data_IF_114306705952
#
_entry.id   IF_114306705952
#
_cell.length_a   1.000
_cell.length_b   1.000
_cell.length_c   1.000
_cell.angle_alpha   90.00
_cell.angle_beta   90.00
_cell.angle_gamma   90.00
#
_symmetry.space_group_name_H-M   'P 1'
#
loop_
_entity.id
_entity.type
_entity.pdbx_description
1 polymer ?
#
# COMPACT_ATOMS: atom_id res chain seq x y z
N UNK A 1 2.34 -18.28 0.32
CA UNK A 1 1.85 -17.13 0.95
C UNK A 1 1.13 -16.18 -0.24
N UNK A 2 0.27 -15.70 0.24
CA UNK A 2 -0.84 -14.65 -0.41
C UNK A 2 -0.91 -13.57 -0.75
N UNK A 3 0.07 -12.60 -0.02
CA UNK A 3 0.20 -11.44 -0.42
C UNK A 3 1.20 -11.05 -0.15
N UNK A 4 1.52 -9.87 -1.37
CA UNK A 4 2.94 -8.85 -1.27
C UNK A 4 2.94 -7.80 -1.60
N UNK A 5 2.98 -6.49 0.07
CA UNK A 5 3.21 -5.72 -0.13
C UNK A 5 4.09 -5.09 -0.98
N UNK A 6 3.85 -3.98 -1.55
CA UNK A 6 5.01 -3.34 -2.58
C UNK A 6 4.70 -1.91 -2.16
N UNK A 7 6.12 -1.15 -1.73
CA UNK A 7 6.56 0.35 -1.16
C UNK A 7 6.97 1.11 -1.67
N UNK A 8 7.00 1.46 -2.84
CA UNK A 8 7.70 2.56 -3.20
C UNK A 8 8.65 3.77 -2.38
N UNK A 9 9.28 4.14 -2.20
CA UNK A 9 10.08 4.75 -0.74
C UNK A 9 11.22 6.04 -1.76
N UNK A 10 11.08 6.73 -1.52
CA UNK A 10 11.77 8.00 -1.71
C UNK A 10 11.66 9.13 -0.88
N UNK A 11 13.32 9.26 -0.34
CA UNK A 11 13.53 10.25 0.84
C UNK A 11 12.36 10.18 2.22
N UNK A 12 12.05 9.10 2.56
CA UNK A 12 10.93 8.94 3.45
C UNK A 12 11.20 7.95 4.57
N UNK A 13 12.21 7.82 5.45
CA UNK A 13 12.71 6.89 6.30
C UNK A 13 11.84 6.88 7.65
N UNK A 14 10.94 7.94 7.88
CA UNK A 14 10.28 7.96 9.02
C UNK A 14 9.06 7.50 8.54
N UNK A 15 8.38 8.02 7.47
CA UNK A 15 7.16 7.11 7.49
C UNK A 15 7.04 6.12 7.14
N UNK A 16 8.60 5.41 6.44
CA UNK A 16 8.92 4.10 6.39
C UNK A 16 8.81 3.17 7.51
N UNK A 17 9.43 3.68 8.92
CA UNK A 17 9.61 3.03 10.22
C UNK A 17 8.24 2.86 10.64
N UNK A 18 7.44 3.97 10.45
CA UNK A 18 5.62 3.82 10.99
C UNK A 18 5.14 3.14 10.13
N UNK A 19 5.21 2.89 8.85
CA UNK A 19 4.27 1.86 8.04
C UNK A 19 4.81 0.42 8.69
N UNK A 20 5.91 -0.23 8.37
CA UNK A 20 6.91 -1.30 8.61
C UNK A 20 6.37 -1.73 10.41
N UNK A 21 6.53 -0.85 11.51
CA UNK A 21 6.00 -0.75 12.71
C UNK A 21 4.08 -1.81 12.50
N UNK A 22 3.38 -0.40 12.00
CA UNK A 22 1.52 -0.75 11.38
C UNK A 22 1.68 -2.58 10.77
N UNK A 23 2.60 -3.20 9.99
CA UNK A 23 2.97 -4.35 9.28
C UNK A 23 2.98 -5.40 10.11
N UNK A 24 4.14 -4.94 11.32
CA UNK A 24 4.57 -6.14 12.01
C UNK A 24 3.14 -6.24 13.40
N UNK A 25 1.98 -5.49 13.39
CA UNK A 25 0.92 -5.53 14.19
C UNK A 25 -0.32 -6.27 13.16
N UNK A 26 0.05 -6.31 11.75
CA UNK A 26 -1.26 -7.51 11.42
C UNK A 26 -1.28 -8.94 11.90
N UNK A 27 -2.43 -9.13 12.65
CA UNK A 27 -3.11 -10.39 12.66
C UNK A 27 -3.04 -11.60 11.88
N UNK A 28 -3.12 -11.03 10.40
CA UNK A 28 -2.35 -12.43 9.33
C UNK A 28 -1.38 -12.49 8.81
N UNK A 29 -0.34 -13.33 9.33
CA UNK A 29 1.27 -12.89 8.88
C UNK A 29 1.79 -13.64 7.41
N UNK A 30 1.14 -14.25 6.89
CA UNK A 30 1.41 -14.91 5.65
C UNK A 30 1.88 -13.85 4.47
N UNK A 31 2.40 -12.93 4.63
CA UNK A 31 3.05 -11.91 3.70
C UNK A 31 4.59 -11.56 3.87
N UNK A 32 4.90 -11.04 2.53
CA UNK A 32 6.23 -10.41 2.64
C UNK A 32 5.98 -8.85 1.88
N UNK A 33 6.93 -8.45 2.46
CA UNK A 33 7.33 -6.72 2.29
C UNK A 33 8.21 -6.57 1.17
N UNK A 34 8.15 -5.84 -0.11
CA UNK A 34 8.78 -5.27 -0.86
C UNK A 34 9.24 -3.87 -0.50
N UNK A 35 9.96 -3.70 -0.26
CA UNK A 35 10.81 -1.93 -0.12
C UNK A 35 11.48 -1.58 -1.44
N UNK A 36 11.01 -1.00 -1.99
CA UNK A 36 12.00 -0.35 -3.18
C UNK A 36 12.09 0.97 -3.48
N UNK A 37 13.29 1.19 -3.09
CA UNK A 37 14.13 2.77 -2.73
C UNK A 37 14.62 3.30 -4.35
N UNK A 38 13.68 4.44 -4.10
CA UNK A 38 13.73 5.15 -5.59
C UNK A 38 15.26 5.89 -5.62
N UNK A 39 16.73 5.65 -5.32
CA UNK A 39 17.62 6.51 -5.15
C UNK A 39 17.61 7.75 -4.60
N UNK A 40 17.05 7.64 -3.13
CA UNK A 40 16.55 8.71 -1.76
C UNK A 40 18.10 9.18 -1.85
N UNK A 41 18.33 10.45 -1.33
CA UNK A 41 19.41 10.96 -0.81
C UNK A 41 19.37 10.87 0.42
N UNK A 42 18.35 10.20 1.13
CA UNK A 42 18.17 9.29 2.63
C UNK A 42 17.55 8.58 2.87
N UNK A 43 18.41 7.23 2.65
CA UNK A 43 17.87 5.69 2.54
C UNK A 43 17.15 5.13 3.67
N UNK A 44 16.12 3.94 3.52
CA UNK A 44 15.49 3.88 4.31
C UNK A 44 16.18 2.64 5.19
N UNK A 45 17.00 1.98 4.70
CA UNK A 45 18.06 1.15 4.94
C UNK A 45 17.66 0.57 5.96
N UNK A 46 19.07 1.67 6.88
CA UNK A 46 18.45 1.52 8.40
C UNK A 46 17.39 1.13 9.20
N UNK A 47 16.53 1.57 8.23
CA UNK A 47 15.30 0.78 8.93
C UNK A 47 14.43 0.15 8.70
N UNK A 48 14.74 -0.49 7.73
CA UNK A 48 14.17 -1.92 7.02
C UNK A 48 14.74 -2.69 7.43
N UNK A 49 16.64 -2.60 8.43
CA UNK A 49 16.84 -3.90 8.71
C UNK A 49 16.50 -3.92 10.16
N UNK A 50 15.89 -2.99 11.12
CA UNK A 50 15.17 -3.17 12.37
C UNK A 50 14.32 -4.23 12.28
N UNK A 51 13.57 -4.39 11.45
CA UNK A 51 12.11 -5.22 10.51
C UNK A 51 12.60 -6.86 10.22
N UNK A 52 14.17 -6.95 9.81
CA UNK A 52 14.47 -8.11 9.22
C UNK A 52 14.27 -9.50 9.72
N UNK A 53 14.21 -9.47 11.51
CA UNK A 53 14.28 -10.26 12.18
C UNK A 53 12.69 -10.78 12.58
N UNK A 54 11.95 -9.55 12.33
CA UNK A 54 9.91 -10.03 12.22
C UNK A 54 9.32 -10.02 11.25
N UNK A 55 9.38 -8.92 10.18
CA UNK A 55 9.00 -8.87 8.99
C UNK A 55 9.91 -10.35 7.62
N UNK A 56 9.29 -10.97 7.02
CA UNK A 56 9.65 -11.56 5.46
C UNK A 56 9.98 -9.86 5.07
N UNK A 57 10.92 -9.61 5.04
CA UNK A 57 11.10 -8.11 4.44
C UNK A 57 12.21 -8.33 3.60
N UNK A 58 12.47 -7.68 2.55
CA UNK A 58 13.27 -7.36 1.20
C UNK A 58 13.61 -5.93 0.95
N UNK A 59 14.93 -5.42 0.79
CA UNK A 59 14.77 -4.09 0.69
C UNK A 59 16.15 -4.02 -0.64
N UNK A 60 15.31 -3.24 -1.67
CA UNK A 60 16.01 -3.17 -2.91
C UNK A 60 16.37 -1.62 -3.10
N UNK A 61 17.23 -1.21 -4.03
CA UNK A 61 17.81 -0.21 -4.01
C UNK A 61 17.98 0.19 -5.12
N UNK A 62 17.60 1.27 -6.25
CA UNK A 62 17.64 1.34 -7.92
C UNK A 62 18.12 3.10 -7.98
N UNK A 63 18.59 3.36 -9.01
CA UNK A 63 18.41 4.93 -9.43
C UNK A 63 16.87 5.51 -9.41
N UNK A 64 16.93 5.94 -9.51
CA UNK A 64 15.53 6.89 -9.27
C UNK A 64 15.40 6.73 -10.81
N UNK A 65 13.50 6.73 -10.74
CA UNK A 65 12.98 6.84 -12.10
C UNK A 65 11.66 6.63 -11.74
N UNK A 66 11.03 6.74 -10.68
CA UNK A 66 9.70 7.72 -10.25
C UNK A 66 9.19 6.58 -9.44
N UNK A 67 7.52 6.49 -9.30
CA UNK A 67 7.12 5.76 -8.02
C UNK A 67 6.50 4.25 -9.32
N UNK A 68 6.11 5.09 -10.59
CA UNK A 68 5.11 3.81 -11.03
C UNK A 68 6.83 2.55 -12.12
N UNK A 69 7.75 3.09 -11.88
CA UNK A 69 8.97 2.38 -12.22
C UNK A 69 9.23 1.61 -11.11
N UNK A 70 9.30 1.96 -9.86
CA UNK A 70 9.84 1.37 -8.55
C UNK A 70 8.72 0.05 -8.02
N UNK A 71 7.54 0.64 -8.36
CA UNK A 71 6.10 -0.39 -8.27
C UNK A 71 6.23 -1.24 -9.05
N UNK A 72 6.40 -0.98 -10.56
CA UNK A 72 6.66 -2.45 -11.29
C UNK A 72 7.87 -3.42 -10.98
N UNK A 73 9.73 -2.68 -10.71
CA UNK A 73 10.46 -3.56 -10.21
C UNK A 73 10.35 -3.90 -8.89
N UNK A 74 9.22 -3.74 -8.31
CA UNK A 74 8.78 -4.66 -7.02
C UNK A 74 8.21 -5.46 -6.95
N UNK A 75 6.90 -5.50 -8.14
CA UNK A 75 5.97 -6.77 -8.74
C UNK A 75 6.58 -7.58 -9.02
N UNK A 76 7.75 -7.53 -10.24
CA UNK A 76 8.82 -8.37 -10.41
C UNK A 76 9.67 -9.05 -9.84
N UNK A 77 9.36 -8.71 -8.31
CA UNK A 77 10.19 -9.86 -7.30
C UNK A 77 8.83 -10.16 -6.45
N UNK A 78 7.76 -9.93 -6.43
CA UNK A 78 6.55 -10.68 -5.77
C UNK A 78 6.11 -12.02 -5.83
N UNK A 79 6.59 -12.71 -4.92
CA UNK A 79 5.94 -14.42 -4.49
C UNK A 79 4.34 -14.40 -4.19
N UNK A 80 3.96 -13.16 -3.96
CA UNK A 80 2.37 -13.41 -3.61
C UNK A 80 1.62 -13.71 -4.59
N UNK A 81 0.54 -14.12 -4.04
CA UNK A 81 -0.73 -14.47 -5.30
C UNK A 81 -1.53 -12.81 -5.75
N UNK A 82 -1.38 -12.01 -4.05
CA UNK A 82 -2.13 -10.67 -4.89
C UNK A 82 -0.88 -9.73 -4.08
N UNK A 83 -0.45 -8.69 -5.02
CA UNK A 83 0.17 -7.40 -4.46
C UNK A 83 -0.20 -6.76 -4.35
N UNK A 84 -0.40 -6.08 -3.05
CA UNK A 84 -0.74 -5.04 -2.64
C UNK A 84 0.22 -3.24 -2.24
N UNK A 85 -0.16 -2.68 -3.64
CA UNK A 85 0.63 -1.29 -3.20
C UNK A 85 0.08 -0.10 -2.22
N UNK A 86 0.95 -0.28 -1.78
CA UNK A 86 0.79 1.15 -0.94
C UNK A 86 1.61 2.24 -0.98
N UNK A 87 1.79 3.36 -0.46
CA UNK A 87 2.64 4.49 -0.42
C UNK A 87 3.51 4.46 0.84
N UNK A 88 4.25 4.81 1.21
CA UNK A 88 5.31 4.63 2.10
C UNK A 88 4.99 5.08 3.23
N UNK A 89 3.43 6.43 2.93
CA UNK A 89 2.81 7.58 4.37
C UNK A 89 1.86 6.65 4.87
N UNK A 90 1.57 5.76 4.90
CA UNK A 90 0.29 4.92 4.89
C UNK A 90 0.54 4.16 6.70
N UNK A 91 -0.53 3.72 7.24
CA UNK A 91 -0.32 2.98 8.58
C UNK A 91 -1.37 2.38 8.46
N UNK A 92 -1.48 0.75 8.11
CA UNK A 92 -2.46 -0.16 8.13
C UNK A 92 -2.98 -0.11 10.09
N UNK A 93 -4.46 -0.67 9.83
CA UNK A 93 -5.02 -1.42 10.68
C UNK A 93 -4.81 -2.88 11.11
N UNK A 94 -4.46 -3.16 12.28
CA UNK A 94 -3.79 -4.33 12.62
C UNK A 94 -4.95 -5.75 12.22
N UNK A 95 -6.00 -5.54 11.94
CA UNK A 95 -6.87 -6.92 11.06
C UNK A 95 -6.78 -6.26 9.37
N UNK A 96 -6.08 -5.21 8.91
CA UNK A 96 -6.16 -5.17 7.50
C UNK A 96 -6.29 -5.98 6.34
N UNK A 97 -5.06 -7.05 6.78
CA UNK A 97 -5.04 -8.16 6.20
C UNK A 97 -6.22 -9.71 6.12
N UNK A 98 -6.81 -9.34 7.47
CA UNK A 98 -7.89 -10.50 7.89
C UNK A 98 -8.90 -10.04 7.14
N UNK A 99 -9.36 -8.65 6.92
CA UNK A 99 -10.50 -7.73 6.36
C UNK A 99 -10.01 -8.58 4.85
N UNK A 100 -9.15 -7.55 4.22
CA UNK A 100 -9.02 -8.00 3.00
C UNK A 100 -9.39 -9.98 2.57
N UNK A 101 -8.66 -10.35 3.01
CA UNK A 101 -8.29 -12.23 2.94
C UNK A 101 -10.07 -12.65 3.08
N UNK A 102 -10.77 -11.98 4.01
CA UNK A 102 -12.48 -12.40 4.16
C UNK A 102 -13.21 -11.91 3.44
N UNK A 103 -13.09 -10.93 2.29
CA UNK A 103 -13.56 -10.53 1.65
C UNK A 103 -13.33 -11.40 -0.24
N UNK A 104 -11.61 -11.23 -0.19
CA UNK A 104 -11.50 -12.60 -1.39
C UNK A 104 -12.21 -13.63 -0.76
N UNK A 105 -12.51 -14.45 0.39
CA UNK A 105 -12.84 -15.26 0.23
C UNK A 105 -14.42 -15.67 0.10
N UNK A 106 -15.05 -14.57 -0.13
CA UNK A 106 -16.45 -14.10 -0.05
C UNK A 106 -16.61 -13.85 -1.86
N UNK A 107 -15.85 -13.08 -2.55
CA UNK A 107 -15.77 -12.85 -3.59
C UNK A 107 -14.58 -12.81 -4.35
N UNK A 108 -14.50 -13.55 -5.16
CA UNK A 108 -13.19 -13.76 -5.44
C UNK A 108 -12.85 -12.22 -6.76
N UNK A 109 -12.24 -11.49 -6.42
CA UNK A 109 -11.33 -10.60 -7.45
C UNK A 109 -10.47 -10.35 -7.85
N UNK A 110 -10.08 -9.66 -9.17
CA UNK A 110 -8.79 -9.77 -9.73
C UNK A 110 -8.14 -8.36 -9.22
N UNK A 111 -9.09 -7.40 -8.41
CA UNK A 111 -8.39 -6.10 -8.27
C UNK A 111 -9.72 -5.32 -7.07
N UNK A 112 -8.62 -5.03 -6.25
CA UNK A 112 -9.53 -4.08 -5.18
C UNK A 112 -9.06 -3.02 -5.17
N UNK A 113 -9.94 -2.35 -4.22
CA UNK A 113 -8.64 -1.05 -3.21
C UNK A 113 -10.26 -0.95 -2.48
N UNK A 114 -9.25 0.12 -1.08
CA UNK A 114 -9.72 0.73 -0.25
C UNK A 114 -10.13 1.82 -0.23
N UNK A 115 -10.98 2.29 1.33
CA UNK A 115 -11.51 3.50 1.34
C UNK A 115 -9.80 4.08 1.74
N UNK A 116 -10.29 5.38 2.07
CA UNK A 116 -8.98 6.29 3.14
C UNK A 116 -9.71 7.15 4.08
N UNK A 117 -8.79 7.00 5.59
CA UNK A 117 -9.20 7.03 6.42
C UNK A 117 -8.04 8.19 7.13
N UNK A 118 -8.61 9.72 7.93
CA UNK A 118 -8.10 9.91 8.55
C UNK A 118 -6.92 9.72 9.64
N UNK A 119 -5.89 9.70 10.02
CA UNK A 119 -5.63 8.87 11.31
C UNK A 119 -6.03 9.91 12.39
N UNK A 120 -6.07 9.33 13.22
CA UNK A 120 -6.75 9.97 14.99
C UNK A 120 -5.51 10.61 14.92
N UNK A 121 -4.47 10.44 15.19
CA UNK A 121 -2.97 11.62 14.94
C UNK A 121 -3.62 12.66 14.45
N UNK A 122 -3.53 12.58 13.12
CA UNK A 122 -3.91 14.12 12.65
C UNK A 122 -4.76 15.42 13.11
N UNK A 123 -4.25 16.65 13.20
CA UNK A 123 -4.28 17.74 13.25
C UNK A 123 -5.27 18.63 12.63
N UNK A 124 -6.72 19.21 12.96
CA UNK A 124 -7.90 19.21 12.63
C UNK A 124 -8.05 20.25 11.43
N UNK A 125 -6.48 20.68 11.05
CA UNK A 125 -6.87 20.84 9.16
C UNK A 125 -6.28 20.03 8.47
N UNK A 126 -5.39 18.77 8.97
CA UNK A 126 -5.19 17.55 8.25
C UNK A 126 -6.63 16.93 8.20
N UNK A 127 -7.56 16.74 9.40
CA UNK A 127 -8.59 15.80 9.53
C UNK A 127 -10.08 16.65 8.24
N UNK A 128 -9.45 18.20 8.16
CA UNK A 128 -10.76 19.02 7.43
C UNK A 128 -10.69 18.68 6.05
N UNK A 129 -9.17 18.32 5.52
CA UNK A 129 -8.86 18.45 4.28
C UNK A 129 -9.41 16.64 4.29
N UNK A 130 -8.63 15.79 5.20
CA UNK A 130 -9.54 13.80 4.21
C UNK A 130 -11.08 14.12 4.15
N UNK A 131 -11.86 15.34 5.48
CA UNK A 131 -12.88 15.32 5.14
C UNK A 131 -13.55 15.84 3.70
N UNK A 132 -13.09 16.56 3.33
CA UNK A 132 -13.15 17.36 2.23
C UNK A 132 -13.27 16.49 1.30
N UNK A 133 -11.83 15.76 1.06
CA UNK A 133 -11.42 14.38 0.14
C UNK A 133 -12.70 13.38 -0.12
N UNK A 134 -13.06 13.16 0.93
CA UNK A 134 -14.08 11.87 1.36
C UNK A 134 -15.75 12.34 0.81
N UNK A 135 -15.65 13.34 1.19
CA UNK A 135 -16.85 14.46 0.92
C UNK A 135 -17.58 14.18 -0.13
N UNK A 136 -19.11 13.87 -0.17
CA UNK A 136 -20.42 13.49 -1.63
C UNK A 136 -20.06 14.73 -2.16
N UNK A 137 -19.83 16.30 -1.52
CA UNK A 137 -19.87 17.32 -2.97
C UNK A 137 -18.48 17.22 -3.65
N UNK A 138 -17.59 16.78 -2.90
CA UNK A 138 -15.93 17.11 -3.48
C UNK A 138 -15.71 16.06 -4.38
N UNK A 139 -16.09 14.94 -3.95
CA UNK A 139 -15.46 13.50 -4.59
C UNK A 139 -16.60 12.84 -5.12
N UNK A 140 -18.10 13.40 -5.35
CA UNK A 140 -19.39 11.85 -5.43
C UNK A 140 -19.30 10.83 -4.17
N UNK A 141 -18.75 11.00 -3.45
CA UNK A 141 -18.63 9.83 -2.32
C UNK A 141 -17.65 8.65 -2.62
N UNK A 142 -17.04 8.67 -3.79
CA UNK A 142 -15.85 8.22 -4.18
C UNK A 142 -14.92 7.50 -3.38
N UNK A 143 -14.52 8.67 -2.23
CA UNK A 143 -13.52 8.13 -1.33
C UNK A 143 -13.85 7.66 -0.42
N UNK A 144 -14.95 8.02 -0.34
CA UNK A 144 -15.93 7.36 1.30
C UNK A 144 -16.54 6.06 1.38
N UNK A 145 -16.39 5.25 0.64
CA UNK A 145 -16.67 4.08 0.73
C UNK A 145 -18.55 3.87 0.92
N UNK A 146 -19.11 4.71 0.59
CA UNK A 146 -20.12 4.73 0.61
C UNK A 146 -21.54 4.76 -0.54
N UNK A 147 -20.63 4.57 -1.35
CA UNK A 147 -21.84 3.90 -2.48
C UNK A 147 -21.42 3.01 -3.68
N UNK A 148 -21.86 1.87 -4.24
CA UNK A 148 -21.21 0.89 -5.07
C UNK A 148 -21.41 1.87 -6.34
N UNK A 149 -20.22 1.77 -6.49
CA UNK A 149 -20.13 1.86 -7.91
C UNK A 149 -20.05 0.87 -9.24
N UNK A 150 -20.55 0.81 -10.34
CA UNK A 150 -20.67 0.27 -11.41
C UNK A 150 -19.67 0.04 -11.94
N UNK A 151 -18.24 1.13 -12.04
CA UNK A 151 -17.20 1.21 -12.36
C UNK A 151 -16.12 1.32 -11.33
N UNK A 152 -15.29 0.81 -10.57
CA UNK A 152 -14.22 1.08 -9.91
C UNK A 152 -13.21 1.07 -10.06
N UNK A 153 -12.30 1.86 -9.92
CA UNK A 153 -10.92 2.39 -10.61
C UNK A 153 -9.98 1.97 -8.95
N UNK A 154 -9.34 0.64 -9.03
CA UNK A 154 -8.42 1.60 -7.69
C UNK A 154 -7.20 2.35 -7.66
N UNK A 155 -7.39 3.20 -7.14
CA UNK A 155 -5.84 4.02 -6.86
C UNK A 155 -4.71 3.11 -6.70
N UNK A 156 -3.71 3.76 -7.23
CA UNK A 156 -2.10 3.22 -7.13
C UNK A 156 -1.80 3.36 -5.58
N UNK A 157 -2.27 3.64 -4.36
CA UNK A 157 -1.45 4.21 -3.46
C UNK A 157 -2.31 3.02 -1.58
N UNK A 158 -3.55 2.18 -2.31
CA UNK A 158 -4.01 1.39 -2.05
C UNK A 158 -4.73 0.42 -2.65
N UNK A 159 -4.07 -0.46 -3.83
CA UNK A 159 -4.53 -1.46 -4.86
C UNK A 159 -3.97 -2.78 -4.34
N UNK A 160 -4.91 -3.53 -4.75
CA UNK A 160 -4.69 -4.94 -4.37
C UNK A 160 -4.70 -5.65 -5.75
N UNK A 161 -4.15 -6.23 -6.18
CA UNK A 161 -4.23 -6.74 -7.95
C UNK A 161 -3.77 -8.74 -7.88
N UNK A 162 -4.74 -9.27 -8.43
CA UNK A 162 -3.81 -10.51 -8.62
C UNK A 162 -2.76 -10.44 -9.56
N UNK A 163 -1.51 -11.01 -8.81
CA UNK A 163 -0.04 -10.82 -9.78
C UNK A 163 -0.05 -11.40 -11.09
N UNK A 164 -1.39 -12.18 -11.94
CA UNK A 164 -0.83 -12.61 -12.99
C UNK A 164 -2.01 -11.84 -13.51
N UNK A 165 -2.13 -10.38 -13.50
CA UNK A 165 -3.02 -9.70 -13.91
C UNK A 165 -1.82 -8.14 -14.36
N UNK A 166 -1.27 -7.96 -13.45
CA UNK A 166 -0.34 -7.18 -13.44
C UNK A 166 0.30 -6.70 -14.55
N UNK A 167 -0.01 -5.83 -15.44
CA UNK A 167 1.40 -5.79 -16.22
C UNK A 167 2.03 -4.31 -16.21
N UNK A 168 3.37 -4.13 -16.72
CA UNK A 168 4.42 -2.78 -16.50
C UNK A 168 3.88 -2.07 -17.11
N UNK A 169 2.63 -1.81 -17.34
CA UNK A 169 1.71 -0.91 -18.36
C UNK A 169 0.63 -0.26 -17.22
N UNK A 170 0.20 -1.28 -16.50
CA UNK A 170 -0.35 -0.97 -15.44
C UNK A 170 0.02 0.28 -14.75
N UNK A 171 1.21 0.90 -14.13
CA UNK A 171 1.27 1.25 -13.28
C UNK A 171 2.12 2.99 -13.95
N UNK A 172 1.69 3.21 -14.84
CA UNK A 172 1.71 4.36 -15.79
C UNK A 172 0.83 5.19 -16.06
N UNK A 173 -0.41 4.84 -15.38
CA UNK A 173 -1.93 5.38 -15.39
C UNK A 173 -2.48 5.95 -14.14
#
# INVERSE_FOLDING_TARGET
MKFSFIIPVYNRPDEVDELLDSLTRQTLTDFEVIVVEDGSAIPCRDVCDKYAGTLNLHYFAKPNSGPGQSRNYGVERAKGEYVLILDSDVVLPENYLVAVNAELQREEADAFGGPDAAHPSFTDTQKAISYSMTSFSTTGGIRGGKKKLDNFYPRSFNMGVRCLLYTSDAADD
#
